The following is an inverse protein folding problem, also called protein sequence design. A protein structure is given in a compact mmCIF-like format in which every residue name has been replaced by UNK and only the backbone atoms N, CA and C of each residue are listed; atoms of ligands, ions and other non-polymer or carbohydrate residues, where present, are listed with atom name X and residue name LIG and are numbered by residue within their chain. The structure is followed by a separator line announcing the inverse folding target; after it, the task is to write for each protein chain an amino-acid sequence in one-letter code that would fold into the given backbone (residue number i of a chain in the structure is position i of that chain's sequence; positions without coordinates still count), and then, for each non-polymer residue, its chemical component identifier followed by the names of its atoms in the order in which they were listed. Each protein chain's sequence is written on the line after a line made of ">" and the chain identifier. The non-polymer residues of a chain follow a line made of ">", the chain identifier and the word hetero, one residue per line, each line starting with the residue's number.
data_IF_826868368497
#
_entry.id   IF_826868368497
#
_cell.length_a   1.000
_cell.length_b   1.000
_cell.length_c   1.000
_cell.angle_alpha   90.00
_cell.angle_beta   90.00
_cell.angle_gamma   90.00
#
_symmetry.space_group_name_H-M   'P 1'
#
loop_
_entity.id
_entity.type
_entity.pdbx_description
1 polymer ?
#
# COMPACT_ATOMS: atom_id res chain seq x y z
N UNK A 1 -33.32 14.52 36.22
CA UNK A 1 -32.07 13.27 36.75
C UNK A 1 -32.16 12.68 35.95
N UNK A 2 -33.28 12.23 35.53
CA UNK A 2 -33.69 11.24 34.31
C UNK A 2 -32.91 11.53 33.11
N UNK A 3 -33.04 12.94 32.87
CA UNK A 3 -32.93 13.31 31.43
C UNK A 3 -31.25 14.01 31.58
N UNK A 4 -30.14 13.94 32.45
CA UNK A 4 -28.90 13.63 32.38
C UNK A 4 -28.43 12.36 32.36
N UNK A 5 -29.06 11.11 32.50
CA UNK A 5 -28.75 10.35 32.19
C UNK A 5 -28.63 9.63 30.57
N UNK A 6 -29.99 10.02 30.10
CA UNK A 6 -29.64 10.20 28.77
C UNK A 6 -29.02 11.54 28.05
N UNK A 7 -28.63 12.15 28.59
CA UNK A 7 -27.72 13.06 27.51
C UNK A 7 -26.49 12.29 27.73
N UNK A 8 -25.87 12.14 28.95
CA UNK A 8 -24.22 11.07 28.90
C UNK A 8 -24.82 9.89 27.83
N UNK A 9 -25.62 9.32 27.80
CA UNK A 9 -25.81 8.10 26.97
C UNK A 9 -25.86 8.50 25.94
N UNK A 10 -26.24 9.46 25.09
CA UNK A 10 -26.15 10.32 23.80
C UNK A 10 -24.51 10.43 23.65
N UNK A 11 -24.13 11.43 24.56
CA UNK A 11 -22.51 11.92 24.42
C UNK A 11 -21.29 10.54 24.14
N UNK A 12 -22.14 9.43 24.53
CA UNK A 12 -20.74 8.00 24.36
C UNK A 12 -21.28 7.59 23.13
N UNK A 13 -22.36 7.69 22.03
CA UNK A 13 -22.63 7.74 20.93
C UNK A 13 -21.71 8.45 19.73
N UNK A 14 -21.30 9.33 20.27
CA UNK A 14 -20.41 10.52 19.48
C UNK A 14 -18.96 10.07 19.63
N UNK A 15 -18.70 8.93 20.41
CA UNK A 15 -17.21 8.37 20.01
C UNK A 15 -17.06 7.28 19.21
N UNK A 16 -17.90 7.73 18.18
CA UNK A 16 -17.57 6.65 16.73
C UNK A 16 -16.46 7.23 15.84
N UNK A 17 -15.80 8.39 16.20
CA UNK A 17 -14.84 8.57 15.47
C UNK A 17 -13.75 7.71 16.05
N UNK A 18 -13.81 7.27 17.33
CA UNK A 18 -12.45 6.47 17.60
C UNK A 18 -12.68 4.71 17.00
N UNK A 19 -13.72 4.60 16.09
CA UNK A 19 -13.54 3.95 15.38
C UNK A 19 -12.80 4.08 14.12
N UNK A 20 -12.15 4.82 14.08
CA UNK A 20 -10.48 5.10 13.07
C UNK A 20 -9.80 4.36 13.75
N UNK A 21 -9.39 3.30 13.50
CA UNK A 21 -8.12 2.38 14.36
C UNK A 21 -7.19 3.06 13.59
N UNK A 22 -6.58 3.66 14.54
CA UNK A 22 -5.03 3.61 14.23
C UNK A 22 -3.99 2.60 14.74
N UNK A 23 -4.14 2.00 13.43
CA UNK A 23 -3.16 0.44 13.37
C UNK A 23 -2.04 0.98 12.84
N UNK A 24 -0.94 0.63 13.42
CA UNK A 24 0.25 0.81 12.91
C UNK A 24 0.47 -0.93 12.42
N UNK A 25 0.84 -0.81 10.99
CA UNK A 25 0.65 -1.72 10.59
C UNK A 25 2.77 -2.23 10.07
N UNK A 26 3.06 -2.85 10.49
CA UNK A 26 4.40 -3.36 10.45
C UNK A 26 4.44 -4.49 8.96
N UNK A 27 5.22 -3.00 8.06
CA UNK A 27 5.08 -4.22 6.50
C UNK A 27 6.93 -4.27 6.60
N UNK A 28 7.21 -5.82 6.42
CA UNK A 28 8.37 -5.39 6.04
C UNK A 28 8.64 -5.36 4.39
N UNK A 29 9.45 -4.38 3.77
CA UNK A 29 9.91 -3.88 2.51
C UNK A 29 11.07 -4.20 2.42
N UNK A 30 12.28 -4.44 0.83
CA UNK A 30 12.77 -4.34 0.38
C UNK A 30 13.26 -3.15 -0.19
N UNK A 31 14.02 -2.24 0.24
CA UNK A 31 14.31 -1.19 -0.77
C UNK A 31 16.02 -1.78 -1.59
N UNK A 32 16.17 -1.24 -2.91
CA UNK A 32 17.17 -1.26 -3.41
C UNK A 32 17.63 0.25 -4.50
N UNK A 33 18.83 0.25 -5.42
CA UNK A 33 18.43 1.43 -6.07
C UNK A 33 17.79 1.32 -7.63
N UNK A 34 16.86 1.89 -7.75
CA UNK A 34 15.64 1.53 -8.81
C UNK A 34 16.31 0.59 -9.91
N UNK A 35 17.46 1.18 -10.64
CA UNK A 35 17.56 0.68 -12.09
C UNK A 35 17.67 -0.71 -11.56
N UNK A 36 18.75 -1.03 -10.52
CA UNK A 36 18.98 -2.62 -10.27
C UNK A 36 17.91 -3.29 -9.87
N UNK A 37 16.42 -3.18 -9.30
CA UNK A 37 15.33 -3.40 -8.98
C UNK A 37 14.82 -3.48 -10.31
N UNK A 38 14.65 -2.66 -11.19
CA UNK A 38 13.95 -2.91 -12.11
C UNK A 38 14.72 -4.31 -13.08
N UNK A 39 15.56 -4.02 -13.26
CA UNK A 39 16.10 -5.15 -13.64
C UNK A 39 16.14 -6.59 -13.51
N UNK A 40 16.15 -6.28 -12.29
CA UNK A 40 15.95 -7.50 -11.29
C UNK A 40 14.63 -8.28 -11.43
N UNK A 41 13.85 -7.60 -11.06
CA UNK A 41 12.58 -8.20 -11.64
C UNK A 41 11.89 -8.38 -12.90
N UNK A 42 12.47 -7.39 -13.62
CA UNK A 42 12.24 -8.00 -15.44
C UNK A 42 13.10 -9.70 -15.89
N UNK A 43 14.02 -9.26 -15.87
CA UNK A 43 14.82 -10.34 -16.28
C UNK A 43 14.96 -11.60 -15.54
N UNK A 44 14.92 -11.49 -13.94
CA UNK A 44 14.94 -12.66 -13.09
C UNK A 44 13.72 -13.13 -12.99
N UNK A 45 12.84 -12.16 -12.34
CA UNK A 45 11.21 -12.79 -12.15
C UNK A 45 10.20 -12.54 -12.76
N UNK A 46 10.81 -12.24 -14.09
CA UNK A 46 9.88 -11.79 -15.24
C UNK A 46 8.55 -11.08 -14.96
N UNK A 47 8.66 -10.38 -14.21
CA UNK A 47 7.64 -9.42 -13.53
C UNK A 47 7.37 -8.30 -14.93
N UNK A 48 6.60 -7.21 -15.11
CA UNK A 48 6.13 -6.65 -16.34
C UNK A 48 5.14 -5.57 -15.16
N UNK A 49 5.88 -3.91 -15.91
CA UNK A 49 4.65 -2.91 -15.19
C UNK A 49 3.72 -3.01 -16.12
N UNK A 50 2.63 -2.90 -14.60
CA UNK A 50 1.03 -2.85 -15.20
C UNK A 50 0.67 -1.48 -14.70
N UNK A 51 0.89 -0.70 -14.30
CA UNK A 51 0.01 0.47 -13.87
C UNK A 51 1.43 1.49 -12.99
N UNK A 52 1.23 2.71 -13.46
CA UNK A 52 1.73 3.70 -12.87
C UNK A 52 1.39 4.46 -12.07
N UNK A 53 1.98 5.88 -11.56
CA UNK A 53 1.14 6.43 -10.90
C UNK A 53 2.31 7.63 -10.19
N UNK A 54 2.43 8.86 -10.60
CA UNK A 54 3.29 10.07 -9.86
C UNK A 54 2.85 11.02 -8.69
N UNK A 55 3.22 10.53 -7.86
CA UNK A 55 2.39 11.58 -6.49
C UNK A 55 2.87 12.95 -6.34
N UNK A 56 2.13 13.61 -5.74
CA UNK A 56 2.52 15.27 -5.82
C UNK A 56 3.81 15.29 -5.32
N UNK A 57 4.12 14.28 -4.70
CA UNK A 57 5.46 14.78 -3.91
C UNK A 57 7.12 13.87 -5.18
N UNK A 58 6.75 13.86 -6.06
CA UNK A 58 7.36 13.39 -7.51
C UNK A 58 8.23 12.23 -6.51
N UNK A 59 6.98 10.96 -5.98
CA UNK A 59 7.57 9.43 -5.82
C UNK A 59 6.70 8.88 -6.97
N UNK A 60 7.13 7.86 -7.35
CA UNK A 60 6.59 6.66 -8.52
C UNK A 60 6.04 5.67 -7.60
N UNK A 61 4.75 5.39 -7.83
CA UNK A 61 4.43 4.22 -7.53
C UNK A 61 3.94 3.32 -8.73
N UNK A 62 4.58 2.16 -8.35
CA UNK A 62 4.29 1.12 -9.81
C UNK A 62 3.67 -0.10 -9.34
N UNK A 63 2.73 -0.74 -10.29
CA UNK A 63 2.14 -1.92 -10.20
C UNK A 63 2.96 -2.96 -11.23
N UNK A 64 3.92 -4.11 -10.30
CA UNK A 64 4.25 -5.15 -11.28
C UNK A 64 3.54 -6.08 -11.36
N UNK A 65 3.58 -7.11 -12.10
CA UNK A 65 2.69 -8.35 -12.24
C UNK A 65 3.65 -9.59 -12.87
N UNK A 66 3.72 -10.89 -12.30
CA UNK A 66 4.11 -11.88 -13.19
C UNK A 66 3.05 -12.80 -13.89
N UNK A 67 3.34 -12.67 -15.19
CA UNK A 67 2.47 -13.25 -15.87
C UNK A 67 2.18 -14.79 -15.85
N UNK A 68 2.97 -15.39 -15.06
CA UNK A 68 2.99 -17.02 -14.85
C UNK A 68 2.62 -17.80 -13.99
N UNK A 69 2.97 -16.77 -12.92
CA UNK A 69 2.53 -17.23 -11.39
C UNK A 69 1.12 -15.94 -10.48
N UNK A 70 0.94 -15.51 -11.69
CA UNK A 70 -0.42 -14.44 -11.01
C UNK A 70 0.23 -13.58 -9.93
N UNK A 71 1.78 -13.25 -9.76
CA UNK A 71 2.29 -12.52 -8.41
C UNK A 71 2.28 -10.92 -8.93
N UNK A 72 1.85 -10.19 -7.93
CA UNK A 72 1.89 -8.87 -7.86
C UNK A 72 2.72 -8.51 -6.80
N UNK A 73 3.13 -7.32 -7.05
CA UNK A 73 4.33 -6.15 -6.12
C UNK A 73 4.05 -4.41 -6.87
N UNK A 74 3.65 -4.04 -5.26
CA UNK A 74 3.30 -2.50 -5.42
C UNK A 74 4.72 -2.15 -5.11
N UNK A 75 5.60 -1.19 -6.01
CA UNK A 75 6.90 -0.58 -5.39
C UNK A 75 6.22 1.21 -5.54
N UNK A 76 7.63 1.43 -4.36
CA UNK A 76 7.47 3.18 -4.19
C UNK A 76 8.63 3.73 -4.83
N UNK A 77 9.33 4.45 -5.53
CA UNK A 77 10.83 5.02 -5.62
C UNK A 77 10.59 6.47 -4.81
N UNK A 78 11.09 6.78 -4.29
CA UNK A 78 11.42 8.34 -3.94
C UNK A 78 12.26 9.14 -5.08
N UNK A 79 12.14 10.32 -5.00
CA UNK A 79 13.19 11.05 -4.99
C UNK A 79 14.52 10.96 -5.65
N UNK A 80 15.38 10.18 -4.46
CA UNK A 80 16.73 9.75 -4.49
C UNK A 80 16.95 8.30 -5.24
N UNK A 81 16.39 7.99 -6.20
CA UNK A 81 15.88 6.90 -6.86
C UNK A 81 16.16 5.39 -5.93
N UNK A 82 15.71 5.69 -5.08
CA UNK A 82 15.59 4.25 -4.07
C UNK A 82 14.14 3.70 -3.91
N UNK A 83 13.89 2.73 -4.59
CA UNK A 83 12.62 1.64 -4.56
C UNK A 83 12.54 0.79 -3.99
N UNK A 84 11.69 0.83 -3.21
CA UNK A 84 11.14 0.01 -1.78
C UNK A 84 9.83 -0.65 -2.41
N UNK A 85 9.51 -2.56 -2.55
CA UNK A 85 8.62 -3.37 -2.32
C UNK A 85 7.97 -3.20 -1.34
N UNK A 86 6.49 -2.43 -1.56
CA UNK A 86 5.90 -2.42 -0.14
C UNK A 86 4.73 -3.39 0.07
N UNK A 87 4.41 -4.17 -1.05
CA UNK A 87 3.27 -4.86 -1.02
C UNK A 87 3.12 -6.33 -1.90
N UNK A 88 3.31 -6.94 -1.57
CA UNK A 88 2.94 -8.30 -2.85
C UNK A 88 1.63 -9.25 -2.49
N UNK A 89 1.50 -9.59 -3.36
CA UNK A 89 0.79 -11.23 -3.76
C UNK A 89 0.91 -12.05 -4.48
N UNK A 90 -0.24 -13.29 -4.61
CA UNK A 90 0.53 -14.13 -4.82
C UNK A 90 -0.98 -14.57 -5.96
N UNK A 91 -1.81 -14.02 -5.57
CA UNK A 91 -2.81 -14.20 -6.60
C UNK A 91 -3.36 -12.57 -7.60
N UNK A 92 -3.86 -12.97 -8.51
CA UNK A 92 -4.22 -11.81 -9.53
C UNK A 92 -5.03 -10.94 -9.06
N UNK A 93 -4.83 -9.83 -9.38
CA UNK A 93 -5.74 -8.36 -9.24
C UNK A 93 -6.96 -8.39 -10.24
N UNK A 94 -7.81 -8.56 -9.72
CA UNK A 94 -9.63 -8.55 -10.31
C UNK A 94 -9.78 -6.92 -10.68
N UNK A 95 -9.84 -6.95 -11.76
CA UNK A 95 -10.32 -5.34 -12.09
C UNK A 95 -12.14 -5.79 -12.59
N UNK A 96 -12.46 -4.75 -12.16
CA UNK A 96 -13.76 -4.34 -11.99
C UNK A 96 -14.35 -3.40 -13.18
#
# INVERSE_FOLDING_TARGET
>A
MKYLLLILFLITNISFSDEIINRKLTVNYTCADRDFAVNDLKNRLDFTRKAFSVTSNNQIIELYTNKYKGNWLIMVTGTDKITCGLIGGQQEFIFE
#
